data_IF_704365686461
#
_entry.id   IF_704365686461
#
_cell.length_a   1.000
_cell.length_b   1.000
_cell.length_c   1.000
_cell.angle_alpha   90.00
_cell.angle_beta   90.00
_cell.angle_gamma   90.00
#
_symmetry.space_group_name_H-M   'P 1'
#
loop_
_entity.id
_entity.type
_entity.pdbx_description
1 polymer ?
#
# COMPACT_ATOMS: atom_id res chain seq x y z
N UNK A 1 -21.24 -7.90 -4.17
CA UNK A 1 -20.36 -6.86 -3.18
C UNK A 1 -19.25 -7.33 -3.34
N UNK A 2 -18.02 -6.94 -4.16
CA UNK A 2 -16.69 -7.43 -3.70
C UNK A 2 -15.59 -6.87 -2.72
N UNK A 3 -14.93 -7.34 -2.26
CA UNK A 3 -14.26 -6.94 -0.95
C UNK A 3 -12.62 -7.69 -1.33
N UNK A 4 -12.02 -6.26 -1.25
CA UNK A 4 -10.36 -6.58 -1.38
C UNK A 4 -9.96 -6.51 0.89
N UNK A 5 -8.96 -7.80 0.77
CA UNK A 5 -8.64 -8.11 2.25
C UNK A 5 -7.45 -8.42 1.67
N UNK A 6 -6.57 -7.43 3.19
CA UNK A 6 -5.23 -8.73 2.68
C UNK A 6 -5.23 -9.44 4.25
N UNK A 7 -5.75 -10.52 3.93
CA UNK A 7 -5.34 -12.17 4.51
C UNK A 7 -4.17 -12.05 4.18
N UNK A 8 -3.27 -11.82 5.30
CA UNK A 8 -2.15 -12.73 5.93
C UNK A 8 -2.21 -13.38 7.17
N UNK A 9 -0.83 -14.45 7.22
CA UNK A 9 -0.95 -15.04 8.48
C UNK A 9 -0.83 -14.14 9.91
N UNK A 10 -0.91 -14.43 10.64
CA UNK A 10 -0.38 -13.84 12.07
C UNK A 10 0.97 -13.32 12.20
N UNK A 11 1.64 -12.10 12.37
CA UNK A 11 3.07 -11.78 11.98
C UNK A 11 3.96 -12.45 10.66
N UNK A 12 2.81 -12.20 9.93
CA UNK A 12 3.23 -12.28 8.19
C UNK A 12 3.28 -10.90 7.64
N UNK A 13 3.77 -9.91 7.95
CA UNK A 13 4.23 -8.50 8.03
C UNK A 13 4.56 -8.15 6.41
N UNK A 14 5.81 -9.26 6.02
CA UNK A 14 6.24 -9.40 4.86
C UNK A 14 5.46 -9.35 3.36
N UNK A 15 4.28 -9.79 3.29
CA UNK A 15 3.43 -9.78 2.26
C UNK A 15 2.04 -9.42 2.50
N UNK A 16 1.84 -8.33 3.53
CA UNK A 16 0.93 -7.05 3.84
C UNK A 16 1.17 -6.38 2.51
N UNK A 17 -0.26 -5.67 1.97
CA UNK A 17 0.02 -4.51 1.00
C UNK A 17 0.48 -3.00 1.85
N UNK A 18 0.39 -3.29 3.31
CA UNK A 18 -0.07 -2.21 3.92
C UNK A 18 1.84 -2.04 4.30
N UNK A 19 2.98 -2.50 3.44
CA UNK A 19 4.38 -2.40 3.70
C UNK A 19 4.79 -1.62 2.39
N UNK A 20 3.70 -1.82 0.93
CA UNK A 20 4.18 -1.62 -0.06
C UNK A 20 4.66 -0.08 -0.11
N UNK A 21 4.11 0.70 0.43
CA UNK A 21 4.10 2.64 0.45
C UNK A 21 5.55 2.70 1.16
N UNK A 22 6.05 2.07 1.91
CA UNK A 22 6.90 2.63 3.14
C UNK A 22 8.29 1.35 3.12
N UNK A 23 7.91 -0.01 2.69
CA UNK A 23 8.87 -0.93 3.53
C UNK A 23 9.80 -1.49 2.38
N UNK A 24 11.23 -1.05 2.75
CA UNK A 24 12.27 -0.84 1.78
C UNK A 24 13.48 -2.20 1.98
N UNK A 25 13.05 -3.22 2.61
CA UNK A 25 13.75 -5.02 1.94
C UNK A 25 13.08 -5.88 1.31
N UNK A 26 11.40 -6.11 1.66
CA UNK A 26 10.47 -6.99 1.83
C UNK A 26 9.91 -6.98 0.21
N UNK A 27 10.19 -5.86 -0.69
CA UNK A 27 9.33 -6.31 -1.97
C UNK A 27 10.52 -5.80 -2.96
N UNK A 28 11.06 -6.85 -3.66
CA UNK A 28 11.68 -6.29 -4.90
C UNK A 28 11.43 -5.27 -6.09
N UNK A 29 11.64 -3.83 -5.83
CA UNK A 29 11.36 -2.15 -6.26
C UNK A 29 10.38 -1.79 -5.54
N UNK A 30 10.24 -2.68 -4.03
CA UNK A 30 9.56 -0.97 -3.52
C UNK A 30 10.32 0.19 -3.23
N UNK A 31 9.82 0.70 -2.48
CA UNK A 31 9.69 2.26 -1.96
C UNK A 31 11.28 2.53 -1.84
N UNK A 32 11.16 4.40 -2.74
CA UNK A 32 12.83 4.39 -2.45
C UNK A 32 12.98 4.99 -0.97
N UNK A 33 14.11 4.42 -0.38
CA UNK A 33 14.30 4.59 1.13
C UNK A 33 14.49 6.15 1.22
N UNK A 34 15.08 7.29 0.55
CA UNK A 34 15.34 8.54 0.40
C UNK A 34 13.86 9.11 0.71
N UNK A 35 13.26 8.96 -0.32
CA UNK A 35 11.72 9.82 -0.77
C UNK A 35 10.82 9.36 0.72
N UNK A 36 11.03 8.19 1.30
CA UNK A 36 10.20 7.63 3.00
C UNK A 36 10.70 8.01 3.71
N UNK A 37 11.86 8.70 3.94
CA UNK A 37 12.25 8.82 4.94
C UNK A 37 11.81 10.26 5.85
N UNK A 38 11.84 10.27 6.99
CA UNK A 38 11.92 11.45 7.70
C UNK A 38 12.35 12.89 7.22
N UNK A 39 13.44 12.55 7.14
CA UNK A 39 14.33 13.88 6.42
C UNK A 39 13.94 14.48 5.33
N UNK A 40 13.52 13.66 4.50
CA UNK A 40 12.72 14.08 2.85
C UNK A 40 11.22 14.45 3.17
N UNK A 41 10.92 13.72 4.25
CA UNK A 41 9.32 14.40 4.59
C UNK A 41 9.26 15.61 5.37
N UNK A 42 10.37 15.70 6.13
CA UNK A 42 10.12 17.21 7.01
C UNK A 42 10.48 18.28 5.66
N UNK A 43 11.72 18.09 4.81
CA UNK A 43 11.88 19.36 3.80
C UNK A 43 10.81 18.94 2.88
N UNK A 44 9.79 18.06 2.29
CA UNK A 44 9.09 18.30 1.66
C UNK A 44 7.32 17.89 1.32
N UNK A 45 7.22 17.36 2.55
CA UNK A 45 5.78 16.98 2.80
C UNK A 45 5.18 18.11 4.13
N UNK A 46 5.95 17.92 5.00
CA UNK A 46 5.73 18.53 6.53
C UNK A 46 6.00 20.08 6.56
N UNK A 47 5.58 20.85 5.24
CA UNK A 47 5.61 21.83 4.93
C UNK A 47 3.99 22.89 4.89
N UNK A 48 4.20 24.28 5.06
CA UNK A 48 3.12 25.14 5.15
C UNK A 48 2.16 24.56 5.98
N UNK A 49 1.11 25.32 5.73
CA UNK A 49 0.22 25.37 7.23
C UNK A 49 -0.60 24.33 7.65
N UNK A 50 -0.69 22.93 6.97
CA UNK A 50 -0.76 21.57 7.06
C UNK A 50 0.71 20.73 7.71
N UNK A 51 1.57 21.33 7.83
CA UNK A 51 3.10 20.51 8.75
C UNK A 51 2.62 19.51 9.90
N UNK A 52 2.27 20.77 10.89
CA UNK A 52 1.67 20.31 12.06
C UNK A 52 0.72 19.03 12.11
N UNK A 53 0.11 18.80 11.11
CA UNK A 53 -0.61 17.70 10.70
C UNK A 53 -0.55 16.37 10.37
N UNK A 54 0.80 16.71 9.78
CA UNK A 54 1.35 15.23 9.20
C UNK A 54 2.56 14.77 10.36
N UNK A 55 2.06 13.97 11.22
CA UNK A 55 3.18 13.99 12.39
C UNK A 55 4.51 12.91 12.06
N UNK A 56 6.16 13.10 13.31
CA UNK A 56 6.91 12.20 12.54
C UNK A 56 6.49 10.59 12.40
N UNK A 57 7.40 9.81 11.72
CA UNK A 57 7.11 8.66 11.36
C UNK A 57 7.50 8.05 12.69
N UNK A 58 6.38 6.84 13.06
CA UNK A 58 7.23 6.59 14.66
C UNK A 58 7.32 4.89 14.23
N UNK A 59 7.27 4.48 12.72
CA UNK A 59 7.24 3.33 12.36
C UNK A 59 7.58 3.27 11.10
N UNK A 60 6.73 2.80 10.25
CA UNK A 60 6.30 3.13 9.10
C UNK A 60 5.64 4.40 8.33
N UNK A 61 5.97 5.17 7.37
CA UNK A 61 5.23 5.60 6.83
C UNK A 61 4.08 5.33 6.13
N UNK A 62 2.72 5.84 6.42
CA UNK A 62 1.26 6.09 5.35
C UNK A 62 1.23 4.47 5.04
N UNK A 63 1.18 3.60 6.31
CA UNK A 63 0.66 2.31 5.78
C UNK A 63 -0.64 1.76 5.59
N UNK A 64 -1.66 2.90 6.33
CA UNK A 64 -2.97 2.57 5.84
C UNK A 64 -3.20 3.82 4.55
N UNK A 65 -2.55 4.22 3.70
CA UNK A 65 -2.89 4.95 2.58
C UNK A 65 -3.02 4.12 1.22
N UNK A 66 -2.82 2.88 1.57
CA UNK A 66 -3.60 2.19 0.43
C UNK A 66 -4.61 1.88 0.16
N UNK A 67 -5.09 1.73 1.35
CA UNK A 67 -6.95 1.89 1.34
C UNK A 67 -7.61 3.14 0.96
N UNK A 68 -6.95 3.85 0.85
CA UNK A 68 -7.41 5.47 0.17
C UNK A 68 -6.92 5.36 -0.99
N UNK A 69 -6.11 5.32 -1.57
CA UNK A 69 -5.32 5.42 -2.99
C UNK A 69 -5.79 4.40 -3.81
N UNK A 70 -6.51 3.68 -3.57
CA UNK A 70 -7.13 2.48 -4.33
C UNK A 70 -8.42 3.08 -5.19
N UNK A 71 -9.13 4.02 -4.45
CA UNK A 71 -10.38 4.46 -4.76
C UNK A 71 -9.91 5.66 -5.22
N UNK A 72 -8.82 5.96 -5.85
CA UNK A 72 -8.84 7.73 -6.24
C UNK A 72 -9.06 7.31 -8.35
N UNK A 73 -9.62 8.19 -8.58
CA UNK A 73 -9.21 7.58 -9.99
C UNK A 73 -8.19 8.52 -10.68
N UNK A 74 -7.17 7.33 -10.92
CA UNK A 74 -6.16 8.05 -11.57
C UNK A 74 -5.87 7.55 -13.01
N UNK A 75 -6.59 6.57 -13.35
CA UNK A 75 -6.53 5.95 -14.62
C UNK A 75 -5.59 4.67 -14.48
N UNK A 76 -5.01 4.23 -13.34
CA UNK A 76 -3.84 3.13 -13.49
C UNK A 76 -4.57 2.37 -13.08
N UNK A 77 -6.08 2.12 -12.32
CA UNK A 77 -6.60 1.22 -11.57
C UNK A 77 -7.98 0.92 -11.95
N UNK A 78 -8.96 -0.14 -11.98
CA UNK A 78 -10.42 -0.12 -12.09
C UNK A 78 -10.74 -0.67 -10.67
N UNK A 79 -11.57 -0.40 -9.85
CA UNK A 79 -12.11 -1.24 -8.82
C UNK A 79 -13.33 -2.32 -8.81
N UNK A 80 -13.74 -2.46 -10.34
CA UNK A 80 -14.54 -3.51 -10.44
C UNK A 80 -13.39 -4.60 -10.92
N UNK A 81 -12.28 -4.38 -11.36
CA UNK A 81 -11.29 -5.12 -11.75
C UNK A 81 -9.60 -5.11 -11.07
N UNK A 82 -9.50 -5.64 -9.51
CA UNK A 82 -8.31 -5.41 -8.86
C UNK A 82 -7.36 -5.87 -9.24
N UNK A 83 -7.22 -7.07 -9.92
CA UNK A 83 -5.84 -7.63 -10.64
C UNK A 83 -5.20 -7.07 -11.51
N UNK A 84 -5.55 -5.56 -11.69
CA UNK A 84 -5.69 -4.71 -12.69
C UNK A 84 -4.05 -3.86 -11.70
N UNK A 85 -4.41 -4.08 -11.17
CA UNK A 85 -3.23 -3.00 -9.89
C UNK A 85 -3.69 -1.41 -10.14
N UNK A 86 -2.48 -0.73 -9.17
CA UNK A 86 -2.70 0.24 -9.00
C UNK A 86 -1.47 1.02 -8.18
N UNK A 87 -1.58 2.60 -7.65
CA UNK A 87 -1.03 2.38 -6.93
C UNK A 87 -0.51 2.39 -5.49
N UNK A 88 -1.96 1.23 -5.08
CA UNK A 88 -1.70 0.37 -3.92
C UNK A 88 -1.23 -0.64 -3.86
N UNK A 89 -1.11 -1.41 -4.74
CA UNK A 89 -0.51 -2.86 -5.20
C UNK A 89 -1.55 -3.81 -6.51
N UNK A 90 -1.49 -4.79 -6.51
CA UNK A 90 -2.35 -5.77 -7.53
C UNK A 90 -2.83 -6.52 -6.11
N UNK A 91 -3.96 -7.13 -6.73
CA UNK A 91 -4.97 -8.09 -5.44
C UNK A 91 -5.13 -9.36 -6.43
N UNK A 92 -4.51 -10.34 -6.31
CA UNK A 92 -4.93 -11.46 -6.85
C UNK A 92 -6.58 -12.76 -6.15
N UNK A 93 -7.14 -12.71 -7.11
CA UNK A 93 -8.19 -13.58 -6.55
C UNK A 93 -8.18 -14.95 -5.44
N UNK A 94 -8.35 -14.56 -4.21
CA UNK A 94 -8.19 -16.16 -3.73
C UNK A 94 -9.14 -17.37 -3.69
N UNK A 95 -8.94 -18.39 -4.14
CA UNK A 95 -9.44 -19.48 -5.29
C UNK A 95 -10.57 -20.44 -3.84
N UNK A 96 -10.43 -20.48 -2.65
CA UNK A 96 -10.75 -21.84 -2.17
C UNK A 96 -11.69 -21.02 -1.18
N UNK A 97 -12.62 -19.88 -1.31
CA UNK A 97 -13.37 -19.27 -0.45
C UNK A 97 -14.77 -19.01 -1.12
N UNK A 98 -14.72 -19.81 -2.30
CA UNK A 98 -16.68 -19.45 -2.50
C UNK A 98 -17.21 -18.15 -3.08
N UNK A 99 -16.35 -16.92 -2.86
CA UNK A 99 -16.83 -15.61 -3.41
C UNK A 99 -15.87 -14.59 -3.43
N UNK A 100 -16.30 -13.58 -4.20
CA UNK A 100 -15.60 -12.42 -4.51
C UNK A 100 -14.62 -11.70 -3.83
N UNK A 101 -13.31 -12.49 -3.26
CA UNK A 101 -12.27 -12.40 -2.03
C UNK A 101 -11.15 -12.00 -3.23
N UNK A 102 -10.28 -10.94 -2.28
CA UNK A 102 -9.38 -10.33 -3.17
C UNK A 102 -8.34 -10.73 -2.52
N UNK A 103 -7.14 -11.07 -2.58
CA UNK A 103 -5.98 -11.01 -1.56
C UNK A 103 -4.53 -10.46 -1.97
N UNK A 104 -3.54 -9.74 -1.59
CA UNK A 104 -2.55 -9.09 -1.95
C UNK A 104 -1.75 -10.42 -3.05
N UNK A 105 -1.59 -9.47 -4.20
CA UNK A 105 -0.46 -9.96 -5.02
C UNK A 105 1.35 -9.62 -4.67
N UNK A 106 1.57 -10.85 -5.01
CA UNK A 106 3.30 -10.40 -4.72
C UNK A 106 4.14 -10.84 -6.28
N UNK A 107 4.82 -9.83 -6.42
CA UNK A 107 5.39 -9.53 -7.92
C UNK A 107 6.06 -10.78 -7.90
N UNK A 108 6.27 -11.28 -8.63
CA UNK A 108 6.97 -12.14 -9.46
C UNK A 108 7.68 -11.90 -10.23
N UNK A 109 9.19 -11.82 -9.58
CA UNK A 109 10.17 -11.44 -10.63
C UNK A 109 10.38 -12.53 -11.82
#
# INVERSE_FOLDING_TARGET
>A
MQCIASPHGFNQYSVANCISISSTPVDPGGPDNEIVSQAWLSDNIQVGKLAKKYPDTAFLMEVDSPSLVYHMSNGLGDPEHPKWGGWDGGCSSIPLDGGAQYGDAVDMA
#
